data_IF_460223376302
#
_entry.id   IF_460223376302
#
_cell.length_a   1.000
_cell.length_b   1.000
_cell.length_c   1.000
_cell.angle_alpha   90.00
_cell.angle_beta   90.00
_cell.angle_gamma   90.00
#
_symmetry.space_group_name_H-M   'P 1'
#
loop_
_entity.id
_entity.type
_entity.pdbx_description
1 polymer ?
#
# COMPACT_ATOMS: atom_id res chain seq x y z
N UNK A 1 -31.58 -24.14 -62.90
CA UNK A 1 -31.39 -23.66 -61.58
C UNK A 1 -30.89 -23.56 -60.97
N UNK A 2 -30.55 -21.92 -60.55
CA UNK A 2 -29.20 -21.36 -60.13
C UNK A 2 -29.68 -21.34 -58.36
N UNK A 3 -29.09 -21.94 -57.14
CA UNK A 3 -28.84 -21.97 -56.01
C UNK A 3 -28.18 -20.53 -55.69
N UNK A 4 -29.20 -19.63 -55.11
CA UNK A 4 -28.88 -18.26 -54.44
C UNK A 4 -27.99 -18.68 -53.30
N UNK A 5 -27.23 -19.17 -52.51
CA UNK A 5 -26.59 -18.91 -50.77
C UNK A 5 -26.49 -17.42 -50.20
N UNK A 6 -27.57 -17.44 -49.66
CA UNK A 6 -27.67 -16.25 -48.46
C UNK A 6 -26.69 -16.26 -47.51
N UNK A 7 -25.82 -15.67 -47.77
CA UNK A 7 -24.63 -15.58 -46.18
C UNK A 7 -25.43 -14.68 -45.29
N UNK A 8 -26.08 -14.98 -44.45
CA UNK A 8 -26.19 -14.46 -43.01
C UNK A 8 -25.09 -14.11 -42.17
N UNK A 9 -24.63 -12.47 -42.74
CA UNK A 9 -23.69 -12.31 -41.32
C UNK A 9 -24.01 -11.70 -40.13
N UNK A 10 -24.25 -12.88 -39.18
CA UNK A 10 -24.68 -12.25 -37.97
C UNK A 10 -23.00 -11.24 -37.23
N UNK A 11 -23.65 -9.93 -37.33
CA UNK A 11 -23.18 -8.18 -36.29
C UNK A 11 -23.31 -9.06 -35.17
N UNK A 12 -22.35 -9.37 -34.62
CA UNK A 12 -21.89 -9.66 -33.08
C UNK A 12 -22.28 -8.48 -32.36
N UNK A 13 -23.53 -7.94 -31.95
CA UNK A 13 -23.62 -6.41 -30.82
C UNK A 13 -22.73 -7.22 -29.67
N UNK A 14 -21.08 -5.95 -29.54
CA UNK A 14 -20.36 -6.26 -28.52
C UNK A 14 -21.33 -5.51 -27.75
N UNK A 15 -21.55 -6.47 -27.05
CA UNK A 15 -22.16 -5.40 -25.58
C UNK A 15 -20.45 -4.64 -24.72
N UNK A 16 -20.81 -3.88 -25.05
CA UNK A 16 -19.71 -2.84 -23.86
C UNK A 16 -20.99 -2.40 -22.25
N UNK A 17 -20.63 -3.61 -21.78
CA UNK A 17 -20.98 -3.84 -20.28
C UNK A 17 -20.40 -2.43 -19.90
N UNK A 18 -20.80 -1.62 -19.63
CA UNK A 18 -21.20 -0.34 -19.12
C UNK A 18 -21.20 -0.41 -17.55
N UNK A 19 -20.55 -1.25 -16.98
CA UNK A 19 -20.57 -1.77 -15.25
C UNK A 19 -20.19 -0.20 -14.72
N UNK A 20 -21.41 0.06 -14.06
CA UNK A 20 -21.05 1.01 -13.24
C UNK A 20 -19.67 0.57 -12.07
N UNK A 21 -19.22 1.94 -12.12
CA UNK A 21 -17.91 1.87 -11.33
C UNK A 21 -17.98 1.32 -9.76
N UNK A 22 -17.76 0.06 -9.68
CA UNK A 22 -18.16 -0.28 -8.40
C UNK A 22 -17.58 0.14 -6.95
N UNK A 23 -16.52 0.72 -7.51
CA UNK A 23 -15.90 1.70 -6.01
C UNK A 23 -16.72 3.67 -6.25
N UNK A 24 -17.42 3.61 -6.98
CA UNK A 24 -18.31 5.28 -7.05
C UNK A 24 -19.01 4.84 -5.64
N UNK A 25 -18.57 6.04 -4.50
CA UNK A 25 -19.67 6.14 -3.36
C UNK A 25 -18.44 5.96 -2.20
N UNK A 26 -17.74 4.87 -2.63
CA UNK A 26 -16.66 4.04 -1.82
C UNK A 26 -16.11 4.90 -0.88
N UNK A 27 -15.99 4.82 0.94
CA UNK A 27 -15.30 5.21 1.81
C UNK A 27 -14.15 4.86 2.23
N UNK A 28 -13.32 5.28 1.23
CA UNK A 28 -11.27 4.22 1.57
C UNK A 28 -10.43 5.16 2.52
N UNK A 29 -10.44 4.82 3.78
CA UNK A 29 -9.31 5.23 4.15
C UNK A 29 -7.74 5.47 3.67
N UNK A 30 -7.24 6.15 4.14
CA UNK A 30 -5.71 6.16 3.64
C UNK A 30 -4.95 6.03 4.89
N UNK A 31 -3.89 5.11 5.03
CA UNK A 31 -3.56 5.18 6.57
C UNK A 31 -1.62 5.62 5.46
N UNK A 32 -0.89 6.41 6.33
CA UNK A 32 0.45 6.48 5.97
C UNK A 32 1.31 7.97 5.63
N UNK A 33 2.43 7.95 4.90
CA UNK A 33 3.30 9.19 5.34
C UNK A 33 2.79 10.21 4.62
N UNK A 34 4.59 10.74 4.26
CA UNK A 34 3.90 12.47 3.60
C UNK A 34 3.16 11.81 1.98
N UNK A 35 3.43 10.76 1.41
CA UNK A 35 3.06 10.68 0.02
C UNK A 35 1.81 10.85 0.11
N UNK A 36 1.03 10.17 1.22
CA UNK A 36 -0.09 10.40 1.82
C UNK A 36 -0.53 11.40 2.39
N UNK A 37 0.08 12.24 2.99
CA UNK A 37 -0.49 13.54 3.66
C UNK A 37 -1.08 14.42 3.34
N UNK A 38 -2.50 14.93 3.78
CA UNK A 38 -3.51 15.62 3.03
C UNK A 38 -3.00 16.99 2.73
N UNK A 39 -1.67 17.26 3.08
CA UNK A 39 -1.17 18.67 3.13
C UNK A 39 -0.64 18.63 1.46
N UNK A 40 -0.16 17.51 0.99
CA UNK A 40 0.54 18.41 -0.36
C UNK A 40 1.62 17.85 0.01
N UNK A 41 2.90 16.89 0.32
CA UNK A 41 3.85 17.09 0.49
C UNK A 41 4.77 16.87 -0.90
N UNK A 42 5.01 18.14 -1.37
CA UNK A 42 5.76 18.13 -3.00
C UNK A 42 4.67 17.97 -4.34
N UNK A 43 3.47 18.26 -3.86
CA UNK A 43 2.22 18.26 -4.82
C UNK A 43 1.41 18.87 -4.71
N UNK A 44 0.44 19.11 -5.55
CA UNK A 44 -1.10 20.10 -5.64
C UNK A 44 -2.15 18.77 -5.45
N UNK A 45 -2.23 17.61 -6.01
CA UNK A 45 -3.26 16.34 -5.72
C UNK A 45 -2.30 15.28 -5.34
N UNK A 46 -2.94 14.43 -4.86
CA UNK A 46 -2.12 13.18 -4.70
C UNK A 46 -3.09 12.24 -4.66
N UNK A 47 -2.29 11.28 -4.89
CA UNK A 47 -2.83 9.73 -5.39
C UNK A 47 -3.60 9.32 -5.00
N UNK A 48 -4.66 9.87 -3.98
CA UNK A 48 -6.24 9.51 -3.56
C UNK A 48 -6.95 10.81 -4.16
N UNK A 49 -6.34 11.65 -4.68
CA UNK A 49 -7.32 12.81 -5.35
C UNK A 49 -7.74 12.25 -6.89
N UNK A 50 -6.67 11.57 -7.01
CA UNK A 50 -6.94 10.80 -8.56
C UNK A 50 -7.60 9.75 -8.95
N UNK A 51 -7.37 9.08 -7.41
CA UNK A 51 -8.49 7.94 -7.37
C UNK A 51 -9.59 8.13 -6.92
N UNK A 52 -10.33 9.52 -7.00
CA UNK A 52 -11.27 10.42 -6.25
C UNK A 52 -12.12 10.39 -7.87
N UNK A 53 -11.03 11.02 -8.43
CA UNK A 53 -11.61 11.85 -9.89
C UNK A 53 -11.89 10.35 -10.87
N UNK A 54 -10.72 9.41 -10.81
CA UNK A 54 -10.84 8.13 -11.79
C UNK A 54 -12.11 7.35 -11.59
N UNK A 55 -12.84 7.14 -9.78
CA UNK A 55 -13.12 5.65 -9.67
C UNK A 55 -14.71 6.47 -8.67
N UNK A 56 -14.43 7.73 -8.58
CA UNK A 56 -15.44 8.08 -7.44
C UNK A 56 -15.49 7.47 -6.44
N UNK A 57 -14.36 7.80 -5.48
CA UNK A 57 -14.39 7.11 -4.08
C UNK A 57 -14.16 8.24 -3.61
N UNK A 58 -14.58 8.46 -2.15
CA UNK A 58 -14.43 9.40 -1.09
C UNK A 58 -13.60 8.97 -0.13
N UNK A 59 -12.61 10.00 0.04
CA UNK A 59 -11.36 9.43 0.60
C UNK A 59 -11.54 10.05 1.73
N UNK A 60 -10.97 8.99 3.06
CA UNK A 60 -10.70 9.54 4.40
C UNK A 60 -9.22 9.73 4.66
N UNK A 61 -8.92 10.86 4.45
CA UNK A 61 -7.40 10.92 4.55
C UNK A 61 -6.41 10.91 6.16
N UNK A 62 -5.82 10.15 6.79
CA UNK A 62 -4.70 9.68 7.86
C UNK A 62 -4.00 9.72 7.76
N UNK A 63 -2.92 10.19 6.69
CA UNK A 63 -1.31 10.30 6.22
C UNK A 63 -0.93 11.34 6.83
N UNK A 64 0.34 11.21 7.37
CA UNK A 64 1.34 12.39 7.83
C UNK A 64 2.77 12.29 7.67
N UNK A 65 3.30 13.43 7.36
CA UNK A 65 4.53 13.31 7.12
C UNK A 65 5.48 12.98 7.74
N UNK A 66 6.51 12.10 7.64
CA UNK A 66 7.68 11.74 8.02
C UNK A 66 6.65 10.58 9.37
N UNK A 67 5.62 9.79 9.30
CA UNK A 67 5.10 8.74 9.92
C UNK A 67 6.07 7.51 9.42
N UNK A 68 6.35 6.93 10.27
CA UNK A 68 6.97 5.18 10.17
C UNK A 68 5.82 4.27 10.66
N UNK A 69 5.57 3.32 9.82
CA UNK A 69 5.01 2.30 10.50
C UNK A 69 4.10 2.01 11.85
N UNK A 70 4.75 2.08 12.76
CA UNK A 70 4.38 1.84 14.19
C UNK A 70 3.30 3.11 14.48
N UNK A 71 3.28 4.75 13.81
CA UNK A 71 3.06 6.02 14.18
C UNK A 71 1.14 4.75 13.40
N UNK A 72 1.06 4.52 12.50
CA UNK A 72 -0.22 3.98 11.36
C UNK A 72 -1.25 3.11 12.41
N UNK A 73 -0.67 2.98 13.66
CA UNK A 73 -1.81 2.66 15.11
C UNK A 73 -1.96 3.35 15.55
N UNK A 74 -2.03 4.46 15.61
CA UNK A 74 -2.69 5.90 15.90
C UNK A 74 -3.61 6.30 15.19
N UNK A 75 -3.27 6.58 13.40
CA UNK A 75 -4.17 6.61 12.54
C UNK A 75 -5.27 5.93 12.32
N UNK A 76 -5.47 4.27 12.41
CA UNK A 76 -6.10 3.60 12.19
C UNK A 76 -7.33 3.55 14.30
N UNK A 77 -6.50 4.20 14.91
CA UNK A 77 -7.34 3.92 16.02
C UNK A 77 -8.40 5.51 15.64
N UNK A 78 -7.23 6.13 15.17
CA UNK A 78 -8.37 7.78 15.09
C UNK A 78 -9.68 7.46 14.10
N UNK A 79 -9.12 6.97 13.08
CA UNK A 79 -9.97 6.20 12.03
C UNK A 79 -11.19 5.56 12.78
N UNK A 80 -11.06 4.85 13.75
CA UNK A 80 -12.06 3.89 14.25
C UNK A 80 -12.62 4.61 14.78
N UNK A 81 -11.99 5.61 15.78
CA UNK A 81 -13.03 6.81 16.81
C UNK A 81 -14.00 7.53 15.63
N UNK A 82 -13.21 8.04 14.14
CA UNK A 82 -14.25 9.04 13.54
C UNK A 82 -15.41 8.43 12.53
N UNK A 83 -14.86 7.17 12.29
CA UNK A 83 -15.83 6.22 10.77
C UNK A 83 -15.66 4.82 11.59
N UNK A 84 -16.56 4.21 12.68
CA UNK A 84 -17.17 3.03 13.51
C UNK A 84 -17.28 1.91 12.70
N UNK A 85 -18.73 2.72 11.74
CA UNK A 85 -18.94 1.60 10.91
C UNK A 85 -19.60 1.83 9.19
N UNK A 86 -18.55 3.07 8.89
CA UNK A 86 -18.82 3.40 7.38
C UNK A 86 -17.66 3.37 6.29
N UNK A 87 -16.41 2.93 6.79
CA UNK A 87 -15.50 2.54 5.89
C UNK A 87 -15.67 1.14 4.98
N UNK A 88 -15.34 1.24 3.59
CA UNK A 88 -15.83 -0.09 2.97
C UNK A 88 -14.18 -0.29 2.56
N UNK A 89 -13.21 0.31 2.44
CA UNK A 89 -11.67 -0.32 2.27
C UNK A 89 -11.13 0.53 2.82
N UNK A 90 -9.54 -0.48 3.11
CA UNK A 90 -8.39 0.46 4.47
C UNK A 90 -7.25 0.33 3.19
N UNK A 91 -6.44 1.33 3.15
CA UNK A 91 -5.33 1.35 2.32
C UNK A 91 -4.47 1.53 2.79
N UNK A 92 -3.12 0.96 2.95
CA UNK A 92 -1.72 0.93 3.72
C UNK A 92 -0.71 1.60 3.13
N UNK A 93 -0.24 2.54 3.05
CA UNK A 93 0.85 2.91 2.33
C UNK A 93 2.49 4.03 3.05
N UNK A 94 3.49 2.79 3.92
CA UNK A 94 4.41 3.18 4.03
C UNK A 94 5.07 2.37 4.47
N UNK A 95 6.65 2.60 4.67
CA UNK A 95 7.67 1.97 4.85
C UNK A 95 9.08 2.70 4.60
N UNK A 96 8.93 3.60 3.35
CA UNK A 96 10.42 4.50 3.38
C UNK A 96 10.98 5.19 4.68
N UNK A 97 9.86 5.73 5.69
CA UNK A 97 10.67 6.64 6.44
C UNK A 97 11.22 5.20 7.72
N UNK A 98 10.48 3.93 7.72
CA UNK A 98 11.37 2.62 8.87
C UNK A 98 12.39 2.65 8.03
N UNK A 99 12.84 2.26 6.45
CA UNK A 99 14.00 2.50 5.76
C UNK A 99 15.11 3.39 6.42
N UNK A 100 14.74 4.62 5.85
CA UNK A 100 15.14 5.61 6.10
C UNK A 100 15.86 5.60 8.17
N UNK A 101 15.12 5.65 8.65
CA UNK A 101 15.53 5.39 10.51
C UNK A 101 15.75 4.05 10.91
N UNK A 102 16.38 3.09 10.06
CA UNK A 102 17.30 2.21 10.16
C UNK A 102 16.67 1.27 11.04
N UNK A 103 15.57 0.82 10.94
CA UNK A 103 14.36 0.33 11.73
C UNK A 103 14.65 -1.59 10.99
N UNK A 104 15.25 -2.14 12.24
CA UNK A 104 15.59 -3.52 11.81
C UNK A 104 14.66 -4.22 11.32
N UNK A 105 14.43 -5.20 10.33
CA UNK A 105 13.28 -6.27 9.77
C UNK A 105 12.53 -6.71 11.08
N UNK A 106 13.07 -7.59 11.65
CA UNK A 106 13.34 -8.47 12.71
C UNK A 106 11.92 -9.51 12.32
N UNK A 107 11.47 -10.69 13.04
CA UNK A 107 10.55 -12.04 12.34
C UNK A 107 9.21 -11.75 12.47
N UNK A 108 8.09 -12.60 11.73
CA UNK A 108 6.97 -12.09 11.71
C UNK A 108 6.72 -13.25 12.86
N UNK A 109 7.56 -14.13 13.78
CA UNK A 109 6.92 -15.22 14.23
C UNK A 109 7.66 -15.58 15.32
N UNK A 110 7.73 -15.91 16.15
CA UNK A 110 8.14 -16.75 17.46
C UNK A 110 7.84 -18.15 17.55
N UNK A 111 8.42 -19.18 17.77
CA UNK A 111 8.24 -21.03 17.57
C UNK A 111 8.26 -21.27 19.02
N UNK A 112 7.27 -21.37 19.41
CA UNK A 112 7.34 -22.49 20.55
C UNK A 112 6.70 -23.66 20.92
N UNK A 113 6.90 -24.89 21.60
CA UNK A 113 5.94 -25.89 21.44
C UNK A 113 4.96 -26.06 22.89
N UNK A 114 3.84 -26.59 22.15
CA UNK A 114 2.68 -26.39 22.96
C UNK A 114 1.97 -27.55 22.54
N UNK A 115 1.23 -28.29 24.26
CA UNK A 115 0.62 -29.43 24.25
C UNK A 115 -0.72 -29.35 23.78
N UNK A 116 -1.27 -29.94 22.81
CA UNK A 116 -2.89 -29.33 22.04
C UNK A 116 -3.52 -31.20 22.23
N UNK A 117 -4.55 -31.07 22.20
CA UNK A 117 -5.47 -32.53 21.98
C UNK A 117 -5.47 -32.87 20.79
N UNK A 118 -5.04 -33.30 19.87
CA UNK A 118 -5.46 -33.83 18.51
C UNK A 118 -6.52 -35.60 18.51
N UNK A 119 -7.38 -34.97 18.31
CA UNK A 119 -8.21 -36.74 17.84
C UNK A 119 -8.33 -37.16 19.08
N UNK A 120 -8.29 -36.65 20.68
CA UNK A 120 -8.69 -37.33 21.89
C UNK A 120 -7.03 -37.33 22.58
N UNK A 121 -5.70 -37.26 21.94
CA UNK A 121 -4.55 -37.60 22.23
C UNK A 121 -3.70 -36.05 22.76
N UNK A 122 -3.41 -36.13 23.95
CA UNK A 122 -2.48 -34.67 24.01
C UNK A 122 -0.81 -35.42 23.03
N UNK A 123 -0.53 -34.30 22.21
CA UNK A 123 0.75 -34.04 21.45
C UNK A 123 1.59 -32.74 21.85
N UNK A 124 2.43 -32.86 21.50
CA UNK A 124 3.66 -31.94 21.62
C UNK A 124 3.89 -31.06 20.36
N UNK A 125 3.48 -30.25 19.58
CA UNK A 125 3.50 -29.63 18.01
C UNK A 125 4.29 -28.52 18.35
N UNK A 126 5.13 -27.82 17.46
CA UNK A 126 5.51 -26.53 17.29
C UNK A 126 4.34 -25.38 16.63
N UNK A 127 4.64 -24.14 17.42
CA UNK A 127 3.64 -23.63 17.63
C UNK A 127 4.03 -21.84 16.89
N UNK A 128 3.23 -20.83 16.37
CA UNK A 128 4.04 -19.62 16.12
C UNK A 128 2.95 -18.86 16.90
N UNK A 129 3.58 -17.99 17.52
CA UNK A 129 3.14 -16.66 17.98
C UNK A 129 3.84 -15.64 17.30
N UNK A 130 2.45 -14.70 17.05
CA UNK A 130 3.42 -13.38 16.26
C UNK A 130 4.25 -12.56 17.42
N UNK A 131 5.20 -11.82 16.69
CA UNK A 131 5.96 -11.16 17.61
C UNK A 131 5.56 -9.50 17.30
N UNK A 132 4.76 -9.06 18.48
CA UNK A 132 4.27 -7.78 18.25
C UNK A 132 5.82 -6.20 19.08
N UNK A 133 5.47 -5.66 18.42
CA UNK A 133 6.62 -4.39 19.44
C UNK A 133 6.74 -3.20 18.25
N UNK A 134 7.27 -2.12 18.22
CA UNK A 134 8.11 -1.35 17.78
C UNK A 134 9.22 -1.40 17.28
N UNK A 135 10.02 -2.04 17.85
CA UNK A 135 11.57 -2.25 17.63
C UNK A 135 11.93 -2.65 16.37
N UNK A 136 10.75 -3.36 15.60
CA UNK A 136 11.63 -4.18 14.25
C UNK A 136 10.04 -3.75 13.21
N UNK A 137 10.43 -3.81 11.97
CA UNK A 137 9.41 -3.26 11.15
C UNK A 137 8.14 -4.97 11.20
N UNK A 138 8.83 -5.74 10.92
CA UNK A 138 7.62 -6.99 11.03
C UNK A 138 7.02 -6.73 11.89
N UNK A 139 7.53 -6.43 13.50
CA UNK A 139 6.35 -6.14 14.35
C UNK A 139 5.76 -5.21 14.74
N UNK A 140 5.65 -4.14 13.99
CA UNK A 140 4.98 -2.38 13.98
C UNK A 140 3.88 -3.22 12.65
N UNK A 141 4.26 -3.67 11.75
CA UNK A 141 2.88 -4.37 10.77
C UNK A 141 2.40 -5.25 11.53
N UNK A 142 2.94 -6.52 12.35
CA UNK A 142 1.83 -7.27 13.19
C UNK A 142 1.01 -6.21 14.28
N UNK A 143 1.53 -5.37 14.74
CA UNK A 143 0.65 -4.01 15.91
C UNK A 143 -0.20 -3.71 15.23
N UNK A 144 -0.03 -3.24 13.95
CA UNK A 144 -0.88 -2.02 12.90
C UNK A 144 -2.16 -3.22 12.54
N UNK A 145 -1.96 -4.49 11.94
CA UNK A 145 -2.58 -5.49 11.52
C UNK A 145 -3.24 -5.76 12.29
N UNK A 146 -2.95 -6.49 13.70
CA UNK A 146 -3.68 -6.56 14.55
C UNK A 146 -5.09 -5.47 14.42
N UNK A 147 -4.18 -4.44 15.30
CA UNK A 147 -5.67 -3.30 14.93
C UNK A 147 -6.71 -2.94 13.82
N UNK A 148 -6.19 -2.94 12.97
CA UNK A 148 -6.87 -3.31 11.79
C UNK A 148 -7.78 -4.28 11.36
N UNK A 149 -7.50 -5.38 12.18
CA UNK A 149 -8.14 -7.04 11.82
C UNK A 149 -9.26 -7.35 13.31
N UNK A 150 -9.36 -6.33 14.19
CA UNK A 150 -9.91 -6.55 15.36
C UNK A 150 -10.92 -5.25 15.18
N UNK A 151 -10.57 -3.94 14.73
CA UNK A 151 -11.32 -2.50 14.17
C UNK A 151 -12.32 -2.69 13.44
N UNK A 152 -11.62 -3.18 12.16
CA UNK A 152 -12.77 -3.71 11.22
C UNK A 152 -12.51 -4.85 10.48
N UNK A 153 -13.46 -6.13 10.62
CA UNK A 153 -13.03 -7.01 10.76
C UNK A 153 -13.62 -7.96 9.18
N UNK A 154 -14.63 -6.78 8.96
CA UNK A 154 -15.36 -7.16 7.35
C UNK A 154 -14.53 -5.91 5.80
N UNK A 155 -13.62 -5.22 6.52
CA UNK A 155 -13.53 -4.16 5.21
C UNK A 155 -11.82 -4.96 4.71
N UNK A 156 -11.46 -4.88 3.47
CA UNK A 156 -10.46 -5.29 2.98
C UNK A 156 -9.46 -4.50 2.86
N UNK A 157 -8.39 -5.10 3.27
CA UNK A 157 -7.29 -4.39 3.85
C UNK A 157 -6.11 -4.31 2.60
N UNK A 158 -5.95 -3.15 2.07
CA UNK A 158 -4.75 -3.15 1.04
C UNK A 158 -3.23 -2.61 1.39
N UNK A 159 -1.91 -3.22 1.41
CA UNK A 159 -0.68 -2.70 1.74
C UNK A 159 -0.19 -2.36 0.05
N UNK A 160 0.15 -1.23 0.54
CA UNK A 160 1.44 -0.45 -0.71
C UNK A 160 2.46 -0.94 -0.41
N UNK A 161 3.35 -1.41 -1.78
CA UNK A 161 5.01 -1.70 -1.32
C UNK A 161 5.14 0.34 -1.39
N UNK A 162 6.08 0.13 -0.71
CA UNK A 162 7.11 2.04 -0.77
C UNK A 162 7.23 1.93 -2.38
N UNK A 163 6.88 3.09 -2.60
CA UNK A 163 7.62 3.15 -4.38
C UNK A 163 9.26 3.45 -4.30
N UNK A 164 10.26 3.12 -5.30
CA UNK A 164 11.32 3.56 -5.65
C UNK A 164 11.96 5.13 -5.65
N UNK A 165 12.63 5.32 -4.80
CA UNK A 165 13.26 6.50 -4.15
C UNK A 165 14.63 6.80 -4.55
N UNK A 166 14.22 8.23 -4.95
CA UNK A 166 15.79 8.85 -5.35
C UNK A 166 16.44 9.59 -4.13
N UNK A 167 17.62 10.37 -4.39
CA UNK A 167 17.63 11.61 -3.42
C UNK A 167 17.26 12.29 -2.78
N UNK A 168 17.37 12.86 -1.19
CA UNK A 168 16.09 13.80 -0.84
C UNK A 168 16.99 14.71 0.50
N UNK A 169 16.54 15.88 -0.11
CA UNK A 169 17.86 17.19 1.53
C UNK A 169 16.59 18.24 1.54
N UNK A 170 16.40 18.37 3.15
CA UNK A 170 15.35 18.62 3.78
C UNK A 170 15.89 19.61 4.74
N UNK A 171 17.84 19.90 4.30
CA UNK A 171 18.18 20.68 5.34
C UNK A 171 19.90 20.20 5.37
N UNK A 172 20.41 20.48 5.92
CA UNK A 172 21.96 20.06 6.61
C UNK A 172 21.57 18.79 7.71
N UNK A 173 20.68 18.52 8.33
CA UNK A 173 20.50 17.16 9.26
C UNK A 173 19.60 16.19 8.79
N UNK A 174 18.69 16.66 7.80
CA UNK A 174 18.06 15.62 6.74
C UNK A 174 18.71 15.58 5.42
N UNK A 175 19.76 14.66 5.01
CA UNK A 175 20.31 13.88 3.93
C UNK A 175 20.17 12.94 3.60
N UNK A 176 19.06 12.18 2.36
CA UNK A 176 18.59 11.33 2.52
C UNK A 176 19.30 10.45 1.03
N UNK A 177 20.10 9.69 1.01
CA UNK A 177 20.62 9.23 -0.07
C UNK A 177 19.54 8.53 -0.58
N UNK A 178 19.89 8.22 -2.37
CA UNK A 178 19.32 7.17 -3.20
C UNK A 178 19.21 5.83 -2.82
N UNK A 179 18.16 5.08 -3.42
CA UNK A 179 17.93 3.75 -3.31
C UNK A 179 19.02 2.62 -2.98
N UNK A 180 19.99 3.50 -4.26
CA UNK A 180 21.12 2.56 -4.51
C UNK A 180 22.15 2.50 -3.26
N UNK A 181 21.92 3.13 -2.40
CA UNK A 181 22.71 2.91 -0.96
C UNK A 181 21.71 2.20 0.25
N UNK A 182 22.69 0.70 0.87
CA UNK A 182 21.84 1.06 2.21
C UNK A 182 21.99 1.08 3.29
N UNK A 183 21.19 1.61 4.05
CA UNK A 183 20.88 2.16 5.32
C UNK A 183 21.93 1.78 6.25
N UNK A 184 22.21 2.44 7.15
CA UNK A 184 23.22 2.40 8.37
C UNK A 184 23.08 0.35 9.02
N UNK A 185 22.28 0.19 8.89
CA UNK A 185 22.51 -1.23 9.05
C UNK A 185 22.08 -2.27 8.42
N UNK A 186 22.75 -1.83 6.99
CA UNK A 186 22.91 -2.83 6.16
C UNK A 186 21.80 -2.95 4.88
N UNK A 187 20.88 -2.31 5.29
CA UNK A 187 19.62 -2.80 4.43
C UNK A 187 19.17 -2.17 3.43
N UNK A 188 18.92 -2.49 2.22
CA UNK A 188 18.22 -1.55 1.25
C UNK A 188 16.70 -1.70 1.23
N UNK A 189 16.00 -0.75 0.54
CA UNK A 189 14.83 -0.22 0.70
C UNK A 189 14.00 -1.49 -0.08
N UNK A 190 14.59 -2.49 -0.40
CA UNK A 190 14.14 -3.55 -1.57
C UNK A 190 13.60 -4.81 0.14
N UNK A 191 14.14 -4.48 0.73
CA UNK A 191 13.82 -5.65 1.96
C UNK A 191 12.49 -4.89 2.65
N UNK A 192 12.69 -4.05 2.91
CA UNK A 192 10.86 -3.59 3.03
C UNK A 192 9.86 -3.32 2.65
N UNK A 193 10.25 -3.31 1.18
CA UNK A 193 8.99 -3.74 0.14
C UNK A 193 9.06 -5.04 0.20
N UNK A 194 9.71 -6.16 -0.07
CA UNK A 194 9.69 -7.98 0.56
C UNK A 194 8.75 -8.15 1.64
N UNK A 195 8.90 -7.43 2.76
CA UNK A 195 8.23 -7.70 4.08
C UNK A 195 6.93 -6.90 3.57
N UNK A 196 6.89 -5.90 3.12
CA UNK A 196 5.38 -5.30 2.82
C UNK A 196 4.42 -6.64 1.82
N UNK A 197 4.99 -7.63 1.19
CA UNK A 197 4.90 -8.38 0.21
C UNK A 197 4.57 -9.50 0.86
N UNK A 198 5.36 -9.75 1.71
CA UNK A 198 5.51 -11.07 2.95
C UNK A 198 3.93 -10.66 3.52
N UNK A 199 3.56 -9.80 3.98
CA UNK A 199 2.45 -8.95 5.08
C UNK A 199 0.98 -9.86 4.21
N UNK A 200 1.12 -9.68 3.22
CA UNK A 200 -0.07 -10.08 2.02
C UNK A 200 -0.66 -11.68 2.85
N UNK A 201 0.24 -12.62 2.76
CA UNK A 201 0.32 -13.62 2.97
C UNK A 201 0.18 -13.98 4.73
N UNK A 202 1.12 -13.07 5.37
CA UNK A 202 0.84 -13.52 6.82
C UNK A 202 -0.81 -12.95 7.55
N UNK A 203 -1.16 -12.11 6.92
CA UNK A 203 -2.54 -10.67 7.35
C UNK A 203 -3.48 -11.28 6.37
N UNK A 204 -3.51 -12.08 5.63
CA UNK A 204 -4.58 -12.46 4.42
C UNK A 204 -5.19 -10.91 3.69
N UNK A 205 -4.07 -9.71 3.43
CA UNK A 205 -4.48 -8.51 2.74
C UNK A 205 -4.04 -8.39 1.49
N UNK A 206 -4.56 -7.71 0.55
CA UNK A 206 -4.23 -7.59 -0.45
C UNK A 206 -3.02 -6.56 -0.59
N UNK A 207 -1.84 -7.24 -1.76
CA UNK A 207 -0.39 -6.37 -1.37
C UNK A 207 -0.91 -5.67 -3.10
N UNK A 208 -1.00 -4.49 -3.40
CA UNK A 208 -0.44 -3.73 -4.65
C UNK A 208 1.00 -3.46 -4.80
N UNK A 209 1.75 -3.69 -5.56
CA UNK A 209 2.93 -3.20 -5.32
C UNK A 209 3.47 -2.52 -6.61
N UNK A 210 3.05 -0.92 -5.90
CA UNK A 210 3.29 0.42 -6.48
C UNK A 210 4.89 0.35 -6.54
N UNK A 211 5.99 -0.48 -6.26
CA UNK A 211 7.29 -0.20 -6.30
C UNK A 211 7.38 -0.79 -7.76
N UNK A 212 6.77 -1.75 -8.26
CA UNK A 212 7.22 -2.30 -9.58
C UNK A 212 6.12 -2.22 -10.21
N UNK A 213 4.79 -1.14 -9.94
CA UNK A 213 4.03 -1.50 -11.34
C UNK A 213 3.49 0.09 -11.23
N UNK A 214 4.19 1.26 -10.24
CA UNK A 214 4.13 2.89 -10.84
C UNK A 214 4.98 3.18 -12.06
N UNK A 215 6.14 2.46 -12.10
CA UNK A 215 6.84 3.02 -13.07
C UNK A 215 7.63 4.37 -12.87
N UNK A 216 7.47 4.69 -11.54
CA UNK A 216 8.58 5.54 -11.10
C UNK A 216 9.95 5.08 -10.64
N UNK A 217 11.37 5.58 -11.55
CA UNK A 217 12.75 4.91 -11.17
C UNK A 217 13.31 6.42 -11.30
N UNK A 218 13.23 6.77 -9.97
CA UNK A 218 14.35 8.12 -9.71
C UNK A 218 15.79 7.95 -9.83
N UNK A 219 16.33 6.97 -10.31
CA UNK A 219 18.07 6.91 -10.43
C UNK A 219 18.10 7.39 -11.69
N UNK A 220 16.95 7.26 -12.74
CA UNK A 220 17.59 8.57 -13.62
C UNK A 220 16.71 9.39 -13.88
N UNK A 221 17.61 10.42 -14.32
CA UNK A 221 17.54 11.92 -14.70
C UNK A 221 16.20 12.20 -15.68
N UNK A 222 15.68 11.35 -16.79
CA UNK A 222 14.42 11.28 -17.30
C UNK A 222 13.32 11.11 -16.26
N UNK A 223 13.60 10.65 -15.25
CA UNK A 223 12.13 10.01 -14.23
C UNK A 223 12.49 11.50 -13.59
N UNK A 224 12.79 12.69 -13.20
CA UNK A 224 12.47 13.87 -12.17
C UNK A 224 11.75 14.81 -12.41
N UNK A 225 10.95 14.44 -13.91
CA UNK A 225 9.97 15.04 -14.31
C UNK A 225 8.46 14.69 -13.24
N UNK A 226 8.91 13.25 -12.64
CA UNK A 226 7.93 12.83 -11.71
C UNK A 226 7.99 13.00 -10.27
N UNK A 227 8.91 13.92 -10.12
CA UNK A 227 9.03 14.16 -8.39
C UNK A 227 9.16 15.35 -8.36
N UNK A 228 9.16 16.08 -6.82
CA UNK A 228 9.04 17.45 -6.57
C UNK A 228 9.45 18.24 -6.92
N UNK A 229 11.41 17.85 -6.82
CA UNK A 229 12.41 18.93 -7.62
C UNK A 229 14.04 17.97 -7.67
N UNK A 230 14.10 18.22 -8.66
CA UNK A 230 15.29 17.24 -9.59
C UNK A 230 16.72 17.18 -8.76
N UNK A 231 16.56 18.32 -8.10
CA UNK A 231 18.47 18.45 -7.33
C UNK A 231 18.14 18.34 -6.00
N UNK A 232 16.99 18.37 -5.18
CA UNK A 232 16.75 18.87 -3.74
C UNK A 232 15.80 17.57 -3.13
N UNK A 233 14.56 16.92 -4.48
CA UNK A 233 13.57 15.94 -3.80
C UNK A 233 12.71 14.87 -4.76
N UNK A 234 13.97 14.01 -4.84
CA UNK A 234 13.53 13.16 -5.46
C UNK A 234 12.60 11.34 -4.87
N UNK A 235 12.08 12.23 -3.75
CA UNK A 235 11.65 11.19 -2.72
C UNK A 235 10.14 11.43 -3.04
N UNK A 236 9.40 12.60 -3.07
CA UNK A 236 8.09 12.92 -2.90
C UNK A 236 7.52 13.25 -4.57
N UNK A 237 6.53 12.16 -5.15
CA UNK A 237 6.24 12.27 -6.10
C UNK A 237 5.56 13.80 -6.32
N UNK A 238 5.78 14.62 -7.56
CA UNK A 238 4.89 15.39 -7.92
C UNK A 238 3.36 14.78 -8.39
N UNK A 239 2.69 16.13 -9.09
CA UNK A 239 0.89 15.51 -9.74
C UNK A 239 1.44 14.70 -10.45
N UNK A 240 2.55 14.65 -11.66
CA UNK A 240 2.40 13.87 -12.41
C UNK A 240 2.97 12.11 -12.12
N UNK A 241 3.76 12.17 -10.82
CA UNK A 241 4.39 10.84 -10.40
C UNK A 241 3.21 10.70 -9.67
N UNK A 242 2.23 11.09 -8.58
CA UNK A 242 0.86 10.61 -8.05
C UNK A 242 0.32 10.18 -9.02
N UNK A 243 -0.03 10.36 -9.87
CA UNK A 243 -1.15 10.03 -10.87
C UNK A 243 -0.58 8.37 -11.67
N UNK A 244 0.67 8.47 -11.86
CA UNK A 244 1.11 7.10 -11.92
C UNK A 244 0.63 5.91 -11.15
N UNK A 245 0.84 6.47 -9.46
CA UNK A 245 0.77 5.81 -8.46
C UNK A 245 -0.88 5.20 -8.13
N UNK A 246 -1.75 6.40 -8.69
CA UNK A 246 -3.05 6.35 -8.78
C UNK A 246 -3.54 5.50 -10.10
N UNK A 247 -2.87 5.23 -10.93
CA UNK A 247 -2.89 4.61 -12.34
C UNK A 247 -2.61 3.24 -11.77
N UNK A 248 -1.84 2.73 -11.18
CA UNK A 248 -1.52 1.49 -10.58
C UNK A 248 -2.10 0.65 -9.86
N UNK A 249 -2.61 1.50 -9.08
CA UNK A 249 -3.70 0.88 -7.86
C UNK A 249 -5.18 1.26 -8.75
N UNK A 250 -5.82 1.93 -9.28
CA UNK A 250 -6.88 1.66 -10.44
C UNK A 250 -6.79 0.76 -11.48
N UNK A 251 -5.60 0.38 -12.17
CA UNK A 251 -5.82 -1.19 -12.77
C UNK A 251 -6.14 -2.21 -12.01
N UNK A 252 -5.77 -2.46 -10.27
CA UNK A 252 -5.59 -3.44 -9.83
C UNK A 252 -7.28 -3.27 -9.02
N UNK A 253 -7.46 -2.10 -8.72
CA UNK A 253 -9.28 -2.27 -7.94
C UNK A 253 -9.97 -2.79 -9.08
N UNK A 254 -9.81 -2.33 -10.64
CA UNK A 254 -11.16 -2.37 -11.55
C UNK A 254 -11.16 -4.23 -12.00
N UNK A 255 -9.96 -5.28 -11.22
CA UNK A 255 -10.21 -6.37 -11.55
C UNK A 255 -10.72 -6.97 -10.31
N UNK A 256 -10.73 -6.55 -9.42
CA UNK A 256 -10.56 -6.84 -7.79
C UNK A 256 -12.05 -7.46 -8.18
N UNK A 257 -12.95 -7.56 -7.11
CA UNK A 257 -14.10 -8.23 -6.32
C UNK A 257 -14.62 -6.58 -5.52
N UNK A 258 -15.20 -5.87 -5.71
CA UNK A 258 -15.51 -4.41 -4.90
C UNK A 258 -15.99 -5.02 -3.74
N UNK A 259 -15.57 -4.51 -2.12
CA UNK A 259 -16.44 -4.50 -0.98
C UNK A 259 -17.71 -3.75 -0.90
#
# INVERSE_FOLDING_TARGET
MRKTILCIIAVGALCVYGGENAWSGKKVAYLGDSITDARHIGCTSNYWNFLEAKLGIVPLVYGINGHQMKHLVGQAEKLKAEHPDDVDAIFVFAGTNDYNANTPLGSWYEETTETVNRNGTQVALKCRNFVYGEATFRGRINNLMKVLRESFPAQPIYLLTPIHRGYATFGASNVQPDESYANEIGEYIDAYVDVIKEAGNVWAATVIDINAESGLFPLFASHARFFNNAQTDMLHPNNAGHERIAEAIAVRLRSSVCP
#
